data_IF_571098584869
#
_entry.id   IF_571098584869
#
_cell.length_a   1.000
_cell.length_b   1.000
_cell.length_c   1.000
_cell.angle_alpha   90.00
_cell.angle_beta   90.00
_cell.angle_gamma   90.00
#
_symmetry.space_group_name_H-M   'P 1'
#
loop_
_entity.id
_entity.type
_entity.pdbx_description
1 polymer ?
#
# COMPACT_ATOMS: atom_id res chain seq x y z
N UNK A 1 -3.55 14.54 -1.73
CA UNK A 1 -3.48 14.65 -3.13
C UNK A 1 -5.13 13.71 -3.16
N UNK A 2 -5.95 13.87 -3.74
CA UNK A 2 -7.04 13.64 -4.35
C UNK A 2 -7.53 13.30 -5.75
N UNK A 3 -7.08 11.99 -6.14
CA UNK A 3 -7.21 11.31 -7.35
C UNK A 3 -8.38 10.56 -7.74
N UNK A 4 -9.11 10.83 -8.78
CA UNK A 4 -10.46 10.13 -9.26
C UNK A 4 -10.19 9.20 -10.28
N UNK A 5 -10.13 7.38 -9.43
CA UNK A 5 -9.61 6.14 -9.49
C UNK A 5 -10.75 5.26 -9.60
N UNK A 6 -11.80 5.10 -9.80
CA UNK A 6 -11.67 3.37 -9.67
C UNK A 6 -11.98 2.66 -11.07
N UNK A 7 -10.34 3.40 -11.61
CA UNK A 7 -9.59 2.48 -12.77
C UNK A 7 -8.39 3.00 -12.69
N UNK A 8 -7.67 3.10 -11.95
CA UNK A 8 -6.40 3.59 -11.89
C UNK A 8 -5.94 2.57 -11.30
N UNK A 9 -4.48 1.73 -11.24
CA UNK A 9 -3.56 1.40 -10.26
C UNK A 9 -3.17 2.27 -9.38
N UNK A 10 -3.08 1.64 -8.11
CA UNK A 10 -2.54 2.41 -7.13
C UNK A 10 -0.92 1.95 -7.02
N UNK A 11 0.67 2.47 -7.16
CA UNK A 11 1.34 2.17 -7.42
C UNK A 11 2.46 2.78 -5.78
N UNK A 12 2.83 1.75 -5.20
CA UNK A 12 3.79 2.14 -4.27
C UNK A 12 5.24 1.85 -4.38
N UNK A 13 6.08 3.05 -4.57
CA UNK A 13 6.92 2.86 -5.25
C UNK A 13 8.17 4.00 -4.65
N UNK A 14 8.72 3.19 -3.39
CA UNK A 14 10.01 3.79 -2.83
C UNK A 14 11.18 3.96 -3.52
N UNK A 15 11.51 2.83 -4.55
CA UNK A 15 12.52 3.02 -4.88
C UNK A 15 13.23 4.01 -5.72
N UNK A 16 11.90 4.19 -6.85
CA UNK A 16 11.81 5.60 -7.48
C UNK A 16 12.10 6.16 -6.84
N UNK A 17 11.32 7.01 -5.87
CA UNK A 17 10.55 8.59 -5.16
C UNK A 17 11.51 8.55 -3.50
N UNK A 18 12.25 7.67 -3.42
CA UNK A 18 12.96 8.14 -2.27
C UNK A 18 14.23 8.72 -2.52
N UNK A 19 14.65 9.53 -1.24
CA UNK A 19 16.16 10.31 -0.83
C UNK A 19 16.54 9.57 -0.03
N UNK A 20 17.88 9.10 -0.43
CA UNK A 20 18.76 8.97 1.30
C UNK A 20 18.91 9.94 1.93
N UNK A 21 18.61 9.69 3.88
CA UNK A 21 19.28 10.67 4.85
C UNK A 21 20.43 11.89 3.86
N UNK A 22 21.17 11.20 2.99
CA UNK A 22 22.66 11.48 3.55
C UNK A 22 22.37 12.52 1.98
N UNK A 23 21.42 12.53 1.53
CA UNK A 23 20.73 13.08 0.01
C UNK A 23 21.71 12.85 -1.26
N UNK A 24 21.90 11.50 -1.18
CA UNK A 24 22.39 10.28 -2.52
C UNK A 24 21.52 10.31 -2.69
N UNK A 25 21.80 9.52 -4.45
CA UNK A 25 20.81 8.77 -4.86
C UNK A 25 20.36 7.27 -4.44
N UNK A 26 19.31 7.29 -3.97
CA UNK A 26 18.83 6.06 -2.98
C UNK A 26 18.95 4.92 -4.59
N UNK A 27 19.55 3.90 -3.93
CA UNK A 27 20.09 2.65 -4.39
C UNK A 27 19.18 1.48 -4.08
N UNK A 28 18.11 1.63 -5.21
CA UNK A 28 16.78 0.34 -4.50
C UNK A 28 17.07 -0.77 -4.17
N UNK A 29 18.47 -1.06 -5.27
CA UNK A 29 18.93 -2.75 -5.08
C UNK A 29 19.45 -2.81 -3.67
N UNK A 30 19.99 -1.97 -2.80
CA UNK A 30 20.27 -2.07 -1.27
C UNK A 30 19.69 -2.65 -0.51
N UNK A 31 18.17 -2.84 -0.96
CA UNK A 31 16.86 -2.72 0.25
C UNK A 31 16.38 -3.99 -0.16
N UNK A 32 15.87 -4.57 0.75
CA UNK A 32 14.72 -4.92 1.13
C UNK A 32 13.10 -4.45 1.19
N UNK A 33 12.33 -4.63 0.71
CA UNK A 33 10.94 -4.18 0.81
C UNK A 33 9.82 -5.35 1.36
N UNK A 34 9.06 -5.02 2.20
CA UNK A 34 7.99 -5.72 2.94
C UNK A 34 6.85 -4.55 3.24
N UNK A 35 5.94 -5.36 2.53
CA UNK A 35 4.51 -4.50 2.21
C UNK A 35 3.19 -5.30 2.94
N UNK A 36 2.58 -4.66 3.74
CA UNK A 36 1.87 -4.62 4.55
C UNK A 36 0.33 -3.71 4.59
N UNK A 37 -0.43 -4.22 4.63
CA UNK A 37 -2.05 -3.46 4.59
C UNK A 37 -3.05 -3.48 5.43
N UNK A 38 -3.50 -2.70 5.89
CA UNK A 38 -4.42 -2.41 6.67
C UNK A 38 -5.86 -1.94 6.46
N UNK A 39 -7.03 -1.81 6.77
CA UNK A 39 -8.56 -1.57 6.37
C UNK A 39 -8.69 -1.41 8.25
N UNK A 40 -9.22 0.19 8.09
CA UNK A 40 -10.08 1.01 8.79
C UNK A 40 -11.23 0.95 9.13
N UNK A 41 -11.85 -0.07 10.00
CA UNK A 41 -12.97 0.20 9.71
C UNK A 41 -13.68 -0.39 11.10
N UNK A 42 -15.09 -1.03 11.18
CA UNK A 42 -15.63 -0.93 12.85
C UNK A 42 -16.01 -2.36 13.19
N UNK A 43 -15.41 -2.95 13.77
CA UNK A 43 -15.80 -4.37 14.95
C UNK A 43 -15.89 -5.58 13.98
N UNK A 44 -15.37 -5.92 12.56
CA UNK A 44 -15.37 -7.41 12.35
C UNK A 44 -13.79 -7.35 11.69
N UNK A 45 -13.13 -8.33 12.51
CA UNK A 45 -11.93 -8.86 12.17
C UNK A 45 -11.82 -10.13 11.00
N UNK A 46 -11.72 -9.55 9.95
CA UNK A 46 -11.88 -9.22 8.10
C UNK A 46 -10.77 -9.43 7.47
N UNK A 47 -10.04 -10.38 6.78
CA UNK A 47 -9.06 -10.32 6.25
C UNK A 47 -9.86 -10.16 4.54
N UNK A 48 -9.09 -9.39 3.68
CA UNK A 48 -9.22 -9.07 2.37
C UNK A 48 -8.18 -8.91 1.06
N UNK A 49 -8.13 -9.69 0.50
CA UNK A 49 -7.44 -9.91 -0.91
C UNK A 49 -7.83 -9.20 -1.59
N UNK A 50 -6.28 -8.28 -1.56
CA UNK A 50 -6.35 -7.06 -2.98
C UNK A 50 -5.15 -7.44 -3.85
N UNK A 51 -5.94 -7.62 -4.93
CA UNK A 51 -5.06 -7.93 -6.40
C UNK A 51 -4.04 -6.88 -6.70
N UNK A 52 -2.55 -7.72 -6.37
CA UNK A 52 -1.58 -7.03 -6.99
C UNK A 52 -0.61 -7.71 -7.77
N UNK A 53 0.04 -7.39 -8.20
CA UNK A 53 1.83 -7.65 -8.85
C UNK A 53 2.74 -9.03 -7.98
N UNK A 54 2.75 -8.42 -6.72
CA UNK A 54 3.01 -9.81 -5.32
C UNK A 54 1.72 -10.37 -5.28
N UNK A 55 2.37 -11.68 -5.49
CA UNK A 55 1.69 -13.06 -5.30
C UNK A 55 0.46 -13.32 -4.58
N UNK A 56 0.52 -12.69 -2.95
CA UNK A 56 -0.63 -12.32 -2.63
C UNK A 56 -0.65 -10.55 -1.53
N UNK A 57 -1.26 -9.82 -1.40
CA UNK A 57 -1.39 -8.84 -0.39
C UNK A 57 -2.63 -8.68 0.55
N UNK A 58 -2.50 -9.11 1.52
CA UNK A 58 -3.61 -9.69 2.58
C UNK A 58 -3.62 -8.52 3.00
N UNK A 59 -5.22 -7.29 3.31
CA UNK A 59 -5.48 -6.35 4.19
C UNK A 59 -6.36 -6.47 5.51
N UNK A 60 -5.66 -6.60 6.63
CA UNK A 60 -6.58 -6.62 7.72
C UNK A 60 -7.14 -5.80 8.31
N UNK A 61 -8.46 -5.87 8.63
CA UNK A 61 -9.54 -5.09 9.04
C UNK A 61 -9.41 -5.20 10.63
N UNK A 62 -9.43 -4.00 11.22
CA UNK A 62 -8.61 -3.94 12.70
C UNK A 62 -9.23 -2.59 13.42
N UNK A 63 -9.51 -2.41 14.46
CA UNK A 63 -9.81 -1.63 15.87
C UNK A 63 -8.70 -0.97 16.09
N UNK A 64 -7.29 -0.98 15.32
CA UNK A 64 -6.02 -0.40 15.77
C UNK A 64 -5.50 -0.64 17.20
N UNK A 65 -5.54 -1.70 17.57
CA UNK A 65 -4.81 -2.11 18.98
C UNK A 65 -3.77 -2.95 18.38
N UNK A 66 -4.02 -3.88 17.28
CA UNK A 66 -3.20 -4.91 17.12
C UNK A 66 -2.05 -5.19 15.62
N UNK A 67 -1.03 -4.66 15.44
CA UNK A 67 -0.87 -5.07 14.47
C UNK A 67 -0.44 -6.51 13.96
N UNK A 68 -1.34 -7.25 13.91
CA UNK A 68 -1.11 -8.33 13.48
C UNK A 68 -0.72 -8.52 11.75
N UNK A 69 0.90 -7.90 11.60
CA UNK A 69 1.39 -8.33 10.37
C UNK A 69 1.45 -9.27 10.06
N UNK A 70 0.84 -10.38 10.15
CA UNK A 70 0.98 -11.78 9.89
C UNK A 70 1.39 -12.19 8.42
N UNK A 71 0.98 -11.67 7.73
CA UNK A 71 1.11 -11.65 6.51
C UNK A 71 1.61 -10.82 5.66
N UNK A 72 2.88 -11.39 4.83
CA UNK A 72 4.08 -10.02 4.29
C UNK A 72 3.96 -10.53 2.89
N UNK A 73 3.71 -9.40 2.05
CA UNK A 73 3.91 -9.71 0.71
C UNK A 73 5.57 -9.04 0.53
N UNK A 74 6.43 -10.29 0.36
CA UNK A 74 7.66 -9.88 -0.10
C UNK A 74 7.48 -9.91 -2.08
N UNK A 75 7.76 -8.48 -1.56
CA UNK A 75 7.65 -8.13 -3.58
C UNK A 75 8.95 -8.48 -3.90
N UNK A 76 9.15 -8.49 -4.94
CA UNK A 76 10.84 -9.04 -5.53
C UNK A 76 11.56 -7.51 -6.02
N UNK A 77 10.64 -6.86 -6.29
CA UNK A 77 10.75 -5.26 -6.26
C UNK A 77 10.57 -4.19 -5.64
N UNK A 78 11.47 -3.27 -6.23
CA UNK A 78 11.14 -1.87 -5.31
C UNK A 78 9.32 -1.61 -4.97
N UNK A 79 8.64 -1.85 -5.71
CA UNK A 79 7.47 -1.28 -5.16
C UNK A 79 6.58 -2.57 -5.45
N UNK A 80 5.29 -1.85 -5.38
CA UNK A 80 3.68 -2.81 -4.99
C UNK A 80 3.24 -1.66 -6.36
N UNK A 81 2.19 -2.71 -6.88
CA UNK A 81 1.45 -2.41 -8.20
C UNK A 81 -0.03 -2.91 -7.29
N UNK A 82 -1.22 -1.97 -6.88
CA UNK A 82 -2.26 -2.60 -6.52
C UNK A 82 -3.40 -2.28 -7.62
N UNK A 83 -4.00 -3.56 -8.29
CA UNK A 83 -4.69 -3.48 -9.80
C UNK A 83 -5.73 -2.82 -9.23
N UNK A 84 -6.02 -1.84 -10.35
CA UNK A 84 -7.30 -0.92 -10.52
C UNK A 84 -8.28 -1.61 -9.79
N UNK A 85 -9.59 -1.06 -9.42
CA UNK A 85 -11.05 -2.04 -9.17
C UNK A 85 -11.07 -3.05 -7.87
N UNK A 86 -9.08 -3.26 -7.01
CA UNK A 86 -9.23 -3.95 -6.11
C UNK A 86 -9.43 -3.34 -4.61
N UNK A 87 -9.43 -2.44 -4.82
CA UNK A 87 -9.97 -1.21 -3.34
C UNK A 87 -11.10 -1.53 -3.03
N UNK A 88 -12.04 -1.43 -2.35
CA UNK A 88 -13.18 -1.37 -1.81
C UNK A 88 -13.81 0.21 -1.69
N UNK A 89 -14.89 0.47 -2.08
CA UNK A 89 -15.31 1.92 -2.17
C UNK A 89 -15.79 2.21 -0.03
N UNK A 90 -15.95 3.44 0.20
CA UNK A 90 -16.44 3.68 1.68
C UNK A 90 -15.55 3.11 2.61
N UNK A 91 -13.91 2.79 2.45
CA UNK A 91 -12.97 2.02 2.72
C UNK A 91 -12.00 3.28 3.20
N UNK A 92 -11.19 3.35 4.29
CA UNK A 92 -9.60 3.50 4.90
C UNK A 92 -8.57 2.84 4.69
N UNK A 93 -7.89 2.75 4.16
CA UNK A 93 -6.78 1.65 4.18
C UNK A 93 -5.30 2.50 4.32
N UNK A 94 -4.40 1.54 4.97
CA UNK A 94 -2.84 2.03 5.06
C UNK A 94 -2.04 0.91 4.50
N UNK A 95 -1.28 1.37 3.58
CA UNK A 95 -0.50 1.12 2.93
C UNK A 95 0.78 0.83 4.16
N UNK A 96 2.05 -0.01 4.58
CA UNK A 96 3.11 0.46 5.08
C UNK A 96 3.74 -0.33 4.16
N UNK A 97 5.32 0.27 4.04
CA UNK A 97 6.38 -0.29 3.58
C UNK A 97 7.58 -0.16 4.65
N UNK A 98 8.04 -1.34 5.45
CA UNK A 98 9.31 -1.70 5.76
C UNK A 98 10.70 -1.90 5.25
N UNK A 99 11.14 -1.34 5.00
CA UNK A 99 12.83 -1.08 4.28
C UNK A 99 14.02 -1.59 5.04
N UNK A 100 14.74 -3.12 4.42
CA UNK A 100 15.91 -2.80 5.65
C UNK A 100 17.05 -2.72 4.43
N UNK A 101 17.79 -1.74 5.23
CA UNK A 101 19.60 -2.33 4.10
C UNK A 101 19.88 -3.54 4.06
N UNK A 102 20.09 -4.30 2.99
CA UNK A 102 21.02 -5.88 2.86
C UNK A 102 22.30 -5.49 3.30
N UNK A 103 23.31 -4.34 3.49
CA UNK A 103 24.06 -4.21 3.96
C UNK A 103 24.62 -3.73 5.21
N UNK A 104 23.58 -3.14 6.21
CA UNK A 104 23.60 -3.23 6.95
C UNK A 104 22.42 -3.08 7.81
N UNK A 105 21.92 -4.12 8.29
CA UNK A 105 20.39 -4.60 8.66
C UNK A 105 20.03 -4.05 10.21
N UNK A 106 20.93 -3.01 10.72
CA UNK A 106 20.37 -1.71 11.93
C UNK A 106 20.02 -0.77 11.00
N UNK A 107 20.53 -0.81 9.80
CA UNK A 107 19.25 0.89 8.87
C UNK A 107 17.82 0.01 8.35
N UNK A 108 16.88 0.74 9.25
CA UNK A 108 15.48 0.43 8.70
C UNK A 108 14.52 1.85 8.55
N UNK A 109 13.82 1.54 7.81
CA UNK A 109 13.15 2.47 7.49
C UNK A 109 11.93 2.37 7.38
N UNK A 110 10.23 3.30 7.70
CA UNK A 110 9.37 2.48 7.48
C UNK A 110 8.41 3.81 6.81
N UNK A 111 7.51 3.49 5.80
CA UNK A 111 6.73 3.98 5.01
C UNK A 111 5.63 3.99 5.21
N UNK A 112 4.50 5.14 5.31
CA UNK A 112 3.18 4.82 5.28
C UNK A 112 2.50 6.00 4.48
N UNK A 113 1.17 5.30 3.45
CA UNK A 113 0.39 5.74 2.92
C UNK A 113 -0.79 5.42 3.44
N UNK A 114 -1.88 6.72 3.96
CA UNK A 114 -2.88 6.21 3.91
C UNK A 114 -3.98 6.79 2.52
N UNK A 115 -5.07 5.77 2.36
CA UNK A 115 -5.57 6.12 1.29
C UNK A 115 -7.44 5.70 1.13
N UNK A 116 -8.00 6.90 0.89
CA UNK A 116 -9.04 6.94 1.38
C UNK A 116 -10.04 6.54 0.25
N UNK A 117 -11.05 5.43 0.17
CA UNK A 117 -11.49 5.05 -1.40
C UNK A 117 -13.01 5.74 -0.74
N UNK A 118 -13.30 6.84 -1.95
CA UNK A 118 -14.96 7.41 -1.36
C UNK A 118 -15.73 7.01 -2.72
N UNK A 119 -16.82 7.02 -2.16
CA UNK A 119 -17.79 6.47 -3.56
C UNK A 119 -18.05 7.65 -4.24
N UNK A 120 -17.70 8.05 -5.16
CA UNK A 120 -18.14 9.00 -6.09
C UNK A 120 -18.83 8.14 -7.14
N UNK A 121 -20.17 8.68 -6.99
CA UNK A 121 -20.86 8.57 -8.33
C UNK A 121 -20.50 8.99 -9.32
N UNK A 122 -20.24 8.91 -10.49
CA UNK A 122 -19.70 9.27 -11.42
C UNK A 122 -21.15 9.90 -11.88
N UNK A 123 -20.96 11.41 -12.36
CA UNK A 123 -21.82 12.13 -12.81
C UNK A 123 -22.63 11.61 -14.47
N UNK A 124 -23.43 11.08 -14.47
CA UNK A 124 -24.22 10.25 -15.52
C UNK A 124 -24.97 11.66 -15.90
N UNK A 125 -24.44 11.74 -17.20
CA UNK A 125 -25.26 12.94 -17.82
C UNK A 125 -26.15 11.83 -18.84
N UNK A 126 -27.25 12.17 -18.67
CA UNK A 126 -28.29 11.25 -19.82
C UNK A 126 -28.65 12.56 -20.60
N UNK A 127 -27.86 11.77 -21.79
CA UNK A 127 -28.98 12.56 -23.23
C UNK A 127 -29.99 11.77 -23.71
N UNK A 128 -31.30 12.53 -23.19
CA UNK A 128 -32.53 12.43 -23.94
C UNK A 128 -32.44 12.56 -25.41
#
# INVERSE_FOLDING_TARGET
MITHGYQQNLILDPGSYSVDPDQNKFEATHWTYEYYCRIYGISSFQSLAISSDAEKLLCFEGNGILWNFNEMSTAPNSSLIITAGSLLSNRTYQFMVRMENRQISSIQVTGFVLVNVVDTRSPVIAVA
#
